data_IF_488542698855
#
_entry.id   IF_488542698855
#
_cell.length_a   1.000
_cell.length_b   1.000
_cell.length_c   1.000
_cell.angle_alpha   90.00
_cell.angle_beta   90.00
_cell.angle_gamma   90.00
#
_symmetry.space_group_name_H-M   'P 1'
#
loop_
_entity.id
_entity.type
_entity.pdbx_description
1 polymer ?
#
# COMPACT_ATOMS: atom_id res chain seq x y z
N UNK A 1 57.69 12.56 -28.27
CA UNK A 1 57.09 12.47 -26.44
C UNK A 1 56.78 14.07 -26.45
N UNK A 2 55.22 13.52 -26.15
CA UNK A 2 53.94 13.04 -25.24
C UNK A 2 52.74 13.63 -26.11
N UNK A 3 51.62 12.97 -27.05
CA UNK A 3 50.45 13.69 -26.71
C UNK A 3 49.22 12.71 -26.26
N UNK A 4 50.02 12.01 -25.05
CA UNK A 4 49.04 10.97 -24.60
C UNK A 4 48.23 11.68 -23.41
N UNK A 5 48.23 12.58 -22.92
CA UNK A 5 47.75 12.93 -21.70
C UNK A 5 46.48 13.64 -21.46
N UNK A 6 45.88 14.57 -22.20
CA UNK A 6 44.78 14.86 -22.46
C UNK A 6 43.10 14.29 -22.63
N UNK A 7 43.69 12.99 -23.17
CA UNK A 7 42.35 12.20 -23.36
C UNK A 7 41.92 11.23 -22.61
N UNK A 8 42.33 10.85 -21.14
CA UNK A 8 42.07 10.46 -20.08
C UNK A 8 41.33 11.19 -18.87
N UNK A 9 41.97 12.32 -18.68
CA UNK A 9 41.46 13.49 -17.89
C UNK A 9 39.84 13.68 -18.17
N UNK A 10 39.29 13.39 -19.55
CA UNK A 10 37.69 13.66 -19.74
C UNK A 10 36.89 12.43 -19.66
N UNK A 11 37.31 11.52 -19.28
CA UNK A 11 36.73 10.28 -19.23
C UNK A 11 36.58 9.97 -17.91
N UNK A 12 37.86 10.45 -17.07
CA UNK A 12 37.49 10.65 -15.75
C UNK A 12 36.67 11.48 -15.20
N UNK A 13 36.15 12.81 -15.50
CA UNK A 13 35.17 13.23 -15.30
C UNK A 13 34.16 13.30 -16.01
N UNK A 14 33.87 12.75 -16.70
CA UNK A 14 32.54 11.71 -17.62
C UNK A 14 32.16 10.61 -16.68
N UNK A 15 33.11 9.98 -16.24
CA UNK A 15 32.73 8.95 -15.40
C UNK A 15 32.58 9.40 -14.03
N UNK A 16 32.71 10.14 -13.21
CA UNK A 16 32.39 11.22 -11.95
C UNK A 16 30.90 11.45 -12.21
N UNK A 17 30.89 12.38 -13.32
CA UNK A 17 29.66 13.05 -13.49
C UNK A 17 28.51 11.55 -13.72
N UNK A 18 28.68 10.95 -14.49
CA UNK A 18 27.59 9.92 -14.43
C UNK A 18 27.34 9.07 -13.49
N UNK A 19 28.51 8.62 -12.42
CA UNK A 19 28.28 8.11 -11.29
C UNK A 19 27.29 8.76 -10.01
N UNK A 20 27.71 10.27 -10.03
CA UNK A 20 26.77 11.03 -9.26
C UNK A 20 25.48 11.50 -9.99
N UNK A 21 25.18 11.18 -10.91
CA UNK A 21 24.05 11.31 -11.25
C UNK A 21 22.96 9.94 -11.47
N UNK A 22 24.30 9.06 -10.84
CA UNK A 22 23.21 7.81 -11.06
C UNK A 22 22.81 7.73 -9.35
N UNK A 23 23.71 8.24 -8.59
CA UNK A 23 23.55 8.45 -6.92
C UNK A 23 22.29 9.79 -6.50
N UNK A 24 21.89 10.45 -7.78
CA UNK A 24 21.31 11.85 -6.99
C UNK A 24 20.00 10.95 -7.24
N UNK A 25 19.71 10.16 -8.55
CA UNK A 25 18.78 9.60 -9.01
C UNK A 25 18.38 8.14 -8.14
N UNK A 26 19.02 7.65 -7.74
CA UNK A 26 18.71 6.51 -6.59
C UNK A 26 18.40 7.01 -5.26
N UNK A 27 19.40 8.15 -4.54
CA UNK A 27 18.70 8.85 -4.01
C UNK A 27 17.10 9.53 -3.74
N UNK A 28 16.80 10.16 -4.59
CA UNK A 28 15.73 10.83 -5.16
C UNK A 28 14.71 9.35 -5.43
N UNK A 29 14.89 8.41 -5.70
CA UNK A 29 14.18 7.20 -6.13
C UNK A 29 13.99 6.60 -4.07
N UNK A 30 14.96 6.87 -3.23
CA UNK A 30 14.08 6.64 -2.16
C UNK A 30 14.04 7.09 -1.42
N UNK A 31 13.72 8.87 -1.21
CA UNK A 31 12.85 9.31 -0.59
C UNK A 31 11.37 9.89 -1.31
N UNK A 32 11.34 9.35 -2.25
CA UNK A 32 10.15 9.25 -2.87
C UNK A 32 9.28 8.01 -2.28
N UNK A 33 10.12 6.50 -2.46
CA UNK A 33 9.99 5.27 -1.83
C UNK A 33 9.25 5.87 -0.22
N UNK A 34 10.27 6.57 0.91
CA UNK A 34 10.28 6.76 1.84
C UNK A 34 9.01 7.42 2.34
N UNK A 35 8.42 8.74 1.06
CA UNK A 35 7.19 9.44 1.40
C UNK A 35 5.89 8.70 1.34
N UNK A 36 6.09 7.38 0.07
CA UNK A 36 4.83 6.56 -0.28
C UNK A 36 4.56 5.77 1.16
N UNK A 37 5.68 5.38 1.97
CA UNK A 37 5.65 4.65 2.70
C UNK A 37 5.07 5.43 3.89
N UNK A 38 5.53 6.53 4.31
CA UNK A 38 5.11 7.59 5.32
C UNK A 38 3.33 7.48 5.43
N UNK A 39 3.34 7.98 4.11
CA UNK A 39 1.46 8.22 3.90
C UNK A 39 0.84 6.91 3.86
N UNK A 40 1.45 5.65 3.50
CA UNK A 40 0.50 4.58 3.90
C UNK A 40 0.48 3.79 4.75
N UNK A 41 1.84 4.47 5.86
CA UNK A 41 1.57 4.48 7.41
C UNK A 41 0.33 5.11 8.14
N UNK A 42 0.49 6.46 7.72
CA UNK A 42 -0.32 7.61 8.44
C UNK A 42 -1.93 6.81 8.02
N UNK A 43 -1.88 6.56 6.60
CA UNK A 43 -3.46 5.86 6.06
C UNK A 43 -3.67 4.95 6.98
N UNK A 44 -3.12 3.89 7.15
CA UNK A 44 -3.34 2.95 8.14
C UNK A 44 -3.55 3.06 9.32
N UNK A 45 -3.15 3.72 10.38
CA UNK A 45 -3.72 4.54 11.24
C UNK A 45 -5.02 5.20 11.56
N UNK A 46 -4.93 5.66 10.52
CA UNK A 46 -6.13 6.85 10.29
C UNK A 46 -7.51 5.56 9.49
N UNK A 47 -7.05 4.31 9.50
CA UNK A 47 -8.07 3.32 9.23
C UNK A 47 -8.90 2.71 9.97
N UNK A 48 -7.21 1.90 10.81
CA UNK A 48 -7.10 1.74 12.00
C UNK A 48 -8.56 2.23 13.11
N UNK A 49 -7.96 3.24 12.80
CA UNK A 49 -8.83 4.74 13.95
C UNK A 49 -10.50 4.68 13.50
N UNK A 50 -10.62 4.68 12.54
CA UNK A 50 -11.54 4.71 11.98
C UNK A 50 -12.89 3.38 11.85
N UNK A 51 -12.31 2.30 11.94
CA UNK A 51 -12.84 0.97 12.23
C UNK A 51 -13.11 0.85 13.49
N UNK A 52 -12.13 1.47 14.52
CA UNK A 52 -13.13 1.28 16.29
C UNK A 52 -13.62 2.71 16.74
N UNK A 53 -14.23 3.66 15.83
CA UNK A 53 -14.50 4.74 16.56
C UNK A 53 -16.20 4.56 15.53
N UNK A 54 -15.91 3.95 14.37
CA UNK A 54 -16.76 4.52 13.38
C UNK A 54 -18.55 2.97 13.16
N UNK A 55 -19.58 3.53 13.11
CA UNK A 55 -20.58 2.56 12.87
C UNK A 55 -20.70 2.97 11.49
N UNK A 56 -21.34 2.02 10.94
CA UNK A 56 -21.80 1.89 9.19
C UNK A 56 -23.62 2.21 9.33
N UNK A 57 -24.24 3.29 8.96
CA UNK A 57 -25.81 2.88 9.08
C UNK A 57 -26.41 2.20 7.79
N UNK A 58 -27.03 0.83 7.47
CA UNK A 58 -27.50 0.62 6.63
C UNK A 58 -29.00 0.79 6.25
N UNK A 59 -29.31 0.59 5.15
CA UNK A 59 -30.45 1.71 4.45
C UNK A 59 -31.50 1.03 5.10
N UNK A 60 -31.69 -0.01 6.32
CA UNK A 60 -33.05 -0.40 7.15
C UNK A 60 -32.76 0.22 8.33
N UNK A 61 -31.61 1.60 8.83
CA UNK A 61 -31.49 2.14 9.88
C UNK A 61 -30.40 1.48 10.96
N UNK A 62 -30.17 0.13 10.49
CA UNK A 62 -29.37 -1.09 11.47
C UNK A 62 -28.28 -0.68 11.38
N UNK A 63 -27.04 0.29 12.87
CA UNK A 63 -26.03 0.52 12.71
C UNK A 63 -24.92 -0.84 13.32
N UNK A 64 -24.07 -1.13 12.44
CA UNK A 64 -23.02 -1.83 12.88
C UNK A 64 -21.90 -1.30 12.96
N UNK A 65 -20.99 -2.44 13.89
CA UNK A 65 -19.42 -1.28 13.53
C UNK A 65 -19.34 -1.82 12.27
N UNK A 66 -18.09 -0.71 11.88
CA UNK A 66 -17.26 -0.38 10.67
C UNK A 66 -16.70 -1.90 10.18
N UNK A 67 -15.99 -2.32 11.56
CA UNK A 67 -15.02 -3.70 11.89
C UNK A 67 -15.96 -4.70 10.93
N UNK A 68 -17.07 -4.67 11.53
CA UNK A 68 -17.95 -6.00 11.19
C UNK A 68 -18.57 -5.65 9.92
N UNK A 69 -19.19 -4.46 9.79
CA UNK A 69 -19.27 -4.20 8.03
C UNK A 69 -18.27 -4.38 7.18
N UNK A 70 -16.91 -4.27 6.92
CA UNK A 70 -15.94 -4.98 6.37
C UNK A 70 -15.92 -6.22 6.56
N UNK A 71 -16.07 -7.13 7.59
CA UNK A 71 -15.86 -8.42 7.39
C UNK A 71 -16.88 -9.24 6.95
N UNK A 72 -18.15 -8.48 6.61
CA UNK A 72 -19.23 -8.99 6.28
C UNK A 72 -19.54 -8.61 5.04
N UNK A 73 -18.55 -7.79 4.05
CA UNK A 73 -18.39 -7.61 2.92
C UNK A 73 -17.55 -8.18 2.43
N UNK A 74 -16.99 -8.90 2.82
CA UNK A 74 -15.70 -9.72 2.30
C UNK A 74 -16.18 -11.09 2.38
N UNK A 75 -16.80 -11.82 3.88
CA UNK A 75 -17.27 -13.02 3.73
C UNK A 75 -18.84 -12.96 2.83
N UNK A 76 -19.85 -11.78 2.76
CA UNK A 76 -21.14 -12.50 2.04
C UNK A 76 -20.88 -12.05 0.71
N UNK A 77 -19.63 -12.11 -0.18
CA UNK A 77 -19.25 -12.01 -1.28
C UNK A 77 -20.13 -10.73 -2.06
N UNK A 78 -19.24 -10.56 -3.19
CA UNK A 78 -19.20 -9.03 -4.26
C UNK A 78 -20.72 -9.07 -4.81
N UNK A 79 -22.04 -9.98 -4.49
CA UNK A 79 -22.85 -10.29 -5.15
C UNK A 79 -24.48 -9.29 -4.25
N UNK A 80 -24.37 -8.72 -3.38
CA UNK A 80 -25.60 -8.01 -2.71
C UNK A 80 -24.88 -6.82 -2.76
N UNK A 81 -25.82 -6.19 -2.94
CA UNK A 81 -25.58 -4.15 -2.85
C UNK A 81 -26.10 -4.15 -1.04
N UNK A 82 -25.23 -3.43 -0.50
CA UNK A 82 -24.57 -2.23 -0.92
C UNK A 82 -23.01 -2.32 -1.04
N UNK A 83 -22.60 -3.80 -0.94
CA UNK A 83 -20.84 -4.43 -0.70
C UNK A 83 -20.73 -4.31 -2.37
N UNK A 84 -21.10 -4.48 -3.36
CA UNK A 84 -20.45 -4.62 -4.65
C UNK A 84 -20.19 -3.52 -5.13
N UNK A 85 -20.19 -2.09 -4.70
CA UNK A 85 -19.46 -1.51 -5.24
C UNK A 85 -18.55 -1.03 -4.28
N UNK A 86 -18.60 -0.94 -3.10
CA UNK A 86 -17.28 -1.11 -2.41
C UNK A 86 -15.82 -2.00 -2.28
N UNK A 87 -16.32 -3.57 -2.67
CA UNK A 87 -15.38 -4.38 -2.60
C UNK A 87 -14.33 -4.23 -3.47
N UNK A 88 -14.11 -3.51 -4.37
CA UNK A 88 -12.97 -3.76 -4.77
C UNK A 88 -11.51 -2.50 -4.39
N UNK A 89 -12.23 -1.33 -3.61
CA UNK A 89 -11.56 -0.45 -3.02
C UNK A 89 -10.84 -1.06 -2.14
N UNK A 90 -12.21 -1.80 -1.36
CA UNK A 90 -11.90 -2.73 -0.13
C UNK A 90 -10.30 -3.44 0.08
N UNK A 91 -10.58 -4.34 -1.50
CA UNK A 91 -9.68 -5.39 -1.41
C UNK A 91 -8.12 -4.34 -1.33
N UNK A 92 -8.39 -3.31 -2.62
CA UNK A 92 -7.31 -2.53 -2.41
C UNK A 92 -6.59 -1.49 -1.27
N UNK A 93 -7.70 -1.44 -0.17
CA UNK A 93 -6.65 -1.42 0.82
C UNK A 93 -6.31 -2.34 1.70
N UNK A 94 -7.38 -3.32 1.43
CA UNK A 94 -6.30 -4.67 2.32
C UNK A 94 -5.25 -5.20 1.59
N UNK A 95 -4.88 -5.32 0.75
CA UNK A 95 -3.35 -5.22 -0.12
C UNK A 95 -1.94 -4.40 0.34
N UNK A 96 -2.49 -3.55 1.09
CA UNK A 96 -1.95 -2.45 2.30
C UNK A 96 -1.34 -2.98 3.02
N UNK A 97 -1.98 -3.78 3.68
CA UNK A 97 -1.65 -5.34 5.11
C UNK A 97 -0.78 -6.10 4.97
N UNK A 98 0.04 -6.39 5.72
CA UNK A 98 0.75 -7.60 5.73
C UNK A 98 -0.40 -8.76 6.28
N UNK A 99 -0.09 -10.05 6.35
CA UNK A 99 -1.31 -11.10 6.70
C UNK A 99 -1.29 -11.16 8.57
N UNK A 100 -0.56 -10.53 9.24
CA UNK A 100 -0.84 -10.73 11.02
C UNK A 100 -1.21 -9.32 10.98
N UNK A 101 -1.44 -8.18 10.45
CA UNK A 101 -2.23 -6.87 10.55
C UNK A 101 -3.55 -7.11 10.61
N UNK A 102 -3.71 -8.03 9.22
CA UNK A 102 -5.35 -8.25 8.95
C UNK A 102 -5.56 -9.24 9.49
N UNK A 103 -5.15 -10.21 10.58
CA UNK A 103 -5.32 -11.04 11.33
C UNK A 103 -5.79 -10.15 13.14
N UNK A 104 -4.62 -9.22 13.52
CA UNK A 104 -4.95 -8.16 14.08
C UNK A 104 -6.55 -7.44 14.01
N UNK A 105 -6.24 -7.04 12.63
CA UNK A 105 -7.67 -6.03 12.97
C UNK A 105 -8.81 -6.73 12.41
N UNK A 106 -8.76 -8.10 11.73
CA UNK A 106 -10.55 -8.55 11.02
C UNK A 106 -10.52 -10.26 11.65
N UNK A 107 -9.00 -10.98 12.53
CA UNK A 107 -9.22 -12.30 13.02
C UNK A 107 -9.04 -13.07 11.96
N UNK A 108 -8.02 -14.26 11.84
CA UNK A 108 -7.43 -15.13 11.01
C UNK A 108 -8.34 -15.88 10.14
N UNK A 109 -10.09 -15.67 10.04
CA UNK A 109 -10.56 -16.53 9.08
C UNK A 109 -10.77 -15.34 7.91
N UNK A 110 -10.54 -14.12 8.16
CA UNK A 110 -10.77 -13.34 7.30
C UNK A 110 -9.06 -13.08 6.72
N UNK A 111 -8.69 -12.73 7.17
CA UNK A 111 -7.33 -12.56 6.38
C UNK A 111 -6.78 -13.56 5.61
N UNK A 112 -6.85 -14.80 5.83
CA UNK A 112 -7.20 -16.12 5.18
C UNK A 112 -7.79 -15.78 3.99
N UNK A 113 -8.90 -15.47 3.95
CA UNK A 113 -10.17 -15.49 2.74
C UNK A 113 -9.66 -13.89 1.93
N UNK A 114 -9.48 -12.65 2.35
CA UNK A 114 -8.86 -11.86 1.76
C UNK A 114 -7.99 -11.86 0.90
N UNK A 115 -6.46 -12.96 1.42
CA UNK A 115 -4.74 -13.55 0.91
C UNK A 115 -5.61 -14.44 -0.25
N UNK A 116 -6.40 -15.22 -0.17
CA UNK A 116 -7.05 -16.16 -0.96
C UNK A 116 -7.30 -15.39 -2.44
N UNK A 117 -8.29 -13.73 -2.63
CA UNK A 117 -9.06 -13.34 -3.49
C UNK A 117 -7.72 -12.40 -3.67
N UNK A 118 -6.95 -11.87 -2.81
CA UNK A 118 -5.71 -11.11 -4.02
C UNK A 118 -4.96 -11.86 -4.40
N UNK A 119 -4.00 -13.44 -3.80
CA UNK A 119 -3.55 -14.33 -5.11
C UNK A 119 -4.27 -14.90 -6.15
N UNK A 120 -5.10 -15.07 -6.41
CA UNK A 120 -6.17 -15.41 -7.20
C UNK A 120 -6.66 -14.81 -8.01
N UNK A 121 -6.16 -13.16 -8.46
CA UNK A 121 -6.09 -12.96 -9.95
C UNK A 121 -4.82 -12.25 -9.94
#
# INVERSE_FOLDING_TARGET
MWQVDQKYGNLSEEIKAFNQGKHSLFNRKKREGDEINRRISLFKEWFKWFLAMNTVVLPEGYEIPAREFYIQMTLKTEAIPPYRPLHPKFLSIAALYNNDELQDLFGSIFATKVQMVIKGR
#
